data_IF_362574793235
#
_entry.id   IF_362574793235
#
_cell.length_a   1.000
_cell.length_b   1.000
_cell.length_c   1.000
_cell.angle_alpha   90.00
_cell.angle_beta   90.00
_cell.angle_gamma   90.00
#
_symmetry.space_group_name_H-M   'P 1'
#
loop_
_entity.id
_entity.type
_entity.pdbx_description
1 polymer ?
#
# COMPACT_ATOMS: atom_id res chain seq x y z
N UNK A 1 7.26 4.18 11.91
CA UNK A 1 6.74 3.89 10.41
C UNK A 1 7.97 4.07 9.73
N UNK A 2 7.83 3.48 8.69
CA UNK A 2 9.17 3.00 7.68
C UNK A 2 8.80 4.05 6.64
N UNK A 3 9.74 4.60 5.85
CA UNK A 3 9.64 5.73 4.69
C UNK A 3 8.53 5.64 4.25
N UNK A 4 8.07 4.29 3.37
CA UNK A 4 7.85 3.61 2.62
C UNK A 4 7.14 3.16 2.86
N UNK A 5 5.79 3.12 4.44
CA UNK A 5 4.94 3.46 4.77
C UNK A 5 3.91 4.40 5.16
N UNK A 6 4.80 5.46 5.37
CA UNK A 6 4.51 6.97 5.17
C UNK A 6 4.11 7.47 3.64
N UNK A 7 4.81 6.74 2.80
CA UNK A 7 4.37 6.82 1.31
C UNK A 7 3.57 6.28 1.11
N UNK A 8 2.92 5.65 1.39
CA UNK A 8 1.49 4.63 1.27
C UNK A 8 0.56 5.20 1.44
N UNK A 9 0.58 5.61 3.19
CA UNK A 9 -0.54 6.22 3.64
C UNK A 9 -0.55 7.60 3.19
N UNK A 10 0.18 8.33 2.66
CA UNK A 10 0.21 9.61 2.02
C UNK A 10 -0.37 9.65 1.11
N UNK A 11 -0.33 8.46 -0.16
CA UNK A 11 -1.13 8.19 -1.39
C UNK A 11 -2.51 7.43 -0.94
N UNK A 12 -2.56 7.34 -0.32
CA UNK A 12 -3.86 6.88 0.48
C UNK A 12 -4.57 7.33 0.82
N UNK A 13 -4.72 8.45 1.31
CA UNK A 13 -5.21 9.68 1.72
C UNK A 13 -5.38 10.61 0.97
N UNK A 14 -4.37 11.01 -0.01
CA UNK A 14 -4.90 11.70 -1.09
C UNK A 14 -5.65 11.05 -2.20
N UNK A 15 -5.54 9.88 -2.44
CA UNK A 15 -7.00 9.33 -3.16
C UNK A 15 -8.18 9.12 -2.54
N UNK A 16 -8.67 8.88 -1.07
CA UNK A 16 -9.41 8.65 -0.40
C UNK A 16 -9.92 7.06 -0.35
N UNK A 17 -8.53 6.82 -0.35
CA UNK A 17 -8.21 4.85 -0.05
C UNK A 17 -8.72 4.92 1.19
N UNK A 18 -8.21 5.57 2.48
CA UNK A 18 -7.95 5.51 3.78
C UNK A 18 -8.94 6.85 4.03
N UNK A 19 -9.69 6.56 5.34
CA UNK A 19 -10.27 7.73 6.34
C UNK A 19 -9.45 8.15 7.11
N UNK A 20 -9.34 9.25 8.20
CA UNK A 20 -8.85 9.39 9.37
C UNK A 20 -9.60 7.89 10.46
N UNK A 21 -8.41 7.53 11.37
CA UNK A 21 -8.20 6.12 12.00
C UNK A 21 -8.77 4.57 11.36
N UNK A 22 -8.40 5.07 9.91
CA UNK A 22 -8.15 3.51 9.12
C UNK A 22 -6.72 3.23 9.51
N UNK A 23 -6.97 2.12 9.38
CA UNK A 23 -5.34 1.59 9.39
C UNK A 23 -4.73 0.56 8.60
N UNK A 24 -3.35 0.72 7.50
CA UNK A 24 -2.97 -0.24 6.82
C UNK A 24 -1.90 -0.90 7.73
N UNK A 25 -1.82 -2.01 7.30
CA UNK A 25 -0.73 -3.11 7.67
C UNK A 25 0.03 -3.36 6.01
N UNK A 26 1.50 -3.31 6.04
CA UNK A 26 2.19 -3.82 4.99
C UNK A 26 2.56 -5.65 5.30
N UNK A 27 2.04 -6.40 4.18
CA UNK A 27 1.87 -7.42 4.31
C UNK A 27 2.58 -8.65 3.70
N UNK A 28 3.40 -7.77 2.85
CA UNK A 28 4.63 -8.38 1.92
C UNK A 28 5.11 -7.09 0.86
N UNK A 29 6.52 -7.86 0.78
CA UNK A 29 7.49 -7.18 -0.30
C UNK A 29 7.70 -8.13 -1.03
N UNK A 30 7.17 -8.05 -2.68
CA UNK A 30 7.93 -9.06 -3.25
C UNK A 30 8.76 -8.57 -4.26
N UNK A 31 9.59 -9.25 -5.67
CA UNK A 31 10.01 -8.57 -6.99
C UNK A 31 11.50 -8.86 -6.65
N UNK A 32 12.02 -8.89 -8.19
CA UNK A 32 12.79 -9.35 -8.60
C UNK A 32 13.87 -8.59 -7.99
N UNK A 33 14.95 -9.40 -7.03
CA UNK A 33 16.22 -8.43 -6.16
C UNK A 33 17.02 -7.33 -7.18
N UNK A 34 17.44 -7.83 -8.86
CA UNK A 34 17.78 -7.07 -9.87
C UNK A 34 16.98 -5.91 -10.47
N UNK A 35 15.19 -5.53 -9.60
CA UNK A 35 14.63 -4.55 -11.02
C UNK A 35 14.79 -3.71 -9.64
N UNK A 36 14.43 -2.46 -10.08
CA UNK A 36 14.18 -1.18 -9.28
C UNK A 36 12.55 -1.15 -9.00
N UNK A 37 12.18 -1.89 -9.39
CA UNK A 37 10.17 -1.91 -8.75
C UNK A 37 10.24 -3.32 -8.18
N UNK A 38 9.23 -2.76 -6.92
CA UNK A 38 9.09 -3.72 -5.93
C UNK A 38 7.63 -3.97 -5.57
N UNK A 39 6.75 -5.01 -5.75
CA UNK A 39 4.58 -5.10 -5.53
C UNK A 39 5.11 -5.18 -4.26
N UNK A 40 4.22 -4.21 -3.27
CA UNK A 40 4.08 -3.94 -1.77
C UNK A 40 2.11 -4.37 -1.75
N UNK A 41 2.61 -5.88 -0.55
CA UNK A 41 0.92 -6.02 -0.57
C UNK A 41 0.24 -5.24 0.76
N UNK A 42 -0.71 -4.43 0.80
CA UNK A 42 -1.35 -3.69 1.60
C UNK A 42 -2.65 -3.82 2.50
N UNK A 43 -2.93 -4.10 3.02
CA UNK A 43 -4.19 -4.59 3.56
C UNK A 43 -4.53 -3.63 4.37
N UNK A 44 -6.02 -2.86 4.53
CA UNK A 44 -6.76 -1.43 4.28
C UNK A 44 -7.70 -2.16 5.73
N UNK A 45 -7.78 -1.63 6.72
CA UNK A 45 -8.91 -1.87 8.40
C UNK A 45 -9.82 -0.60 8.31
N UNK A 46 -10.69 -0.87 8.17
CA UNK A 46 -12.28 -0.09 8.65
C UNK A 46 -11.92 0.28 10.24
N UNK A 47 -12.00 1.59 10.91
CA UNK A 47 -12.15 1.59 12.28
C UNK A 47 -12.72 0.53 12.64
N UNK A 48 -11.89 0.19 14.48
CA UNK A 48 -12.67 -0.83 15.04
C UNK A 48 -13.30 -2.57 13.86
N UNK A 49 -12.49 -2.12 13.24
CA UNK A 49 -12.43 -3.56 12.14
C UNK A 49 -11.23 -4.41 12.51
N UNK A 50 -11.18 -5.89 12.75
CA UNK A 50 -10.20 -6.43 13.27
C UNK A 50 -10.00 -7.66 11.83
N UNK A 51 -10.62 -7.35 11.33
CA UNK A 51 -10.27 -7.98 9.45
C UNK A 51 -10.49 -7.25 8.73
N UNK A 52 -9.20 -7.31 7.64
CA UNK A 52 -9.11 -6.62 6.65
C UNK A 52 -10.50 -6.49 5.44
N UNK A 53 -10.31 -5.25 4.95
CA UNK A 53 -11.37 -4.89 3.81
C UNK A 53 -10.92 -4.74 2.43
N UNK A 54 -9.70 -4.45 2.16
CA UNK A 54 -9.62 -3.90 0.96
C UNK A 54 -7.63 -4.73 1.09
N UNK A 55 -7.94 -5.57 0.05
CA UNK A 55 -5.84 -5.67 -0.41
C UNK A 55 -5.68 -5.39 -1.77
N UNK A 56 -4.58 -4.89 -1.28
CA UNK A 56 -3.38 -3.82 -2.64
C UNK A 56 -2.42 -4.51 -2.96
N UNK A 57 -2.19 -4.56 -3.96
CA UNK A 57 -0.92 -5.04 -4.36
C UNK A 57 -0.27 -3.53 -5.24
N UNK A 58 0.54 -3.04 -4.69
CA UNK A 58 1.10 -2.02 -5.17
C UNK A 58 2.42 -2.00 -6.25
N UNK A 59 1.98 -1.30 -7.13
CA UNK A 59 3.79 -0.90 -7.76
C UNK A 59 4.45 -0.08 -7.53
N UNK A 60 5.75 0.07 -6.72
CA UNK A 60 6.67 1.27 -6.13
C UNK A 60 8.20 0.70 -7.16
N UNK A 61 8.44 2.34 -7.24
CA UNK A 61 9.97 2.34 -7.94
C UNK A 61 10.46 2.91 -6.24
N UNK A 62 11.69 1.97 -5.87
CA UNK A 62 11.88 1.84 -4.78
C UNK A 62 13.74 3.07 -4.92
N UNK A 63 13.96 3.02 -6.30
CA UNK A 63 15.12 3.97 -5.93
C UNK A 63 14.39 5.49 -6.19
N UNK A 64 13.37 5.76 -6.96
CA UNK A 64 12.27 7.34 -6.43
C UNK A 64 11.34 7.31 -5.84
N UNK A 65 11.28 6.28 -4.64
CA UNK A 65 10.33 6.46 -3.56
C UNK A 65 9.11 6.44 -3.75
N UNK A 66 8.91 5.91 -5.41
CA UNK A 66 7.16 6.62 -6.24
C UNK A 66 6.40 5.28 -6.01
N UNK A 67 5.09 5.35 -5.53
CA UNK A 67 4.02 4.59 -5.53
C UNK A 67 3.43 4.57 -7.34
N UNK A 68 3.61 3.80 -8.11
CA UNK A 68 3.29 3.80 -9.56
C UNK A 68 1.90 3.59 -9.22
N UNK A 69 0.77 4.22 -8.82
CA UNK A 69 -0.51 3.63 -8.95
C UNK A 69 -1.62 3.21 -9.40
N UNK A 70 -1.41 3.65 -10.66
CA UNK A 70 -1.82 3.30 -12.11
C UNK A 70 -1.45 1.65 -12.79
N UNK A 71 -0.30 1.17 -12.15
CA UNK A 71 -0.17 0.06 -12.16
C UNK A 71 -0.61 -0.75 -11.25
N UNK A 72 -1.00 -0.39 -10.00
CA UNK A 72 -1.37 -1.05 -8.88
C UNK A 72 -2.73 -1.68 -8.88
N UNK A 73 -3.16 -2.53 -8.34
CA UNK A 73 -4.61 -3.22 -8.29
C UNK A 73 -4.88 -3.52 -7.01
N UNK A 74 -6.47 -3.38 -6.85
CA UNK A 74 -7.30 -3.95 -5.76
C UNK A 74 -8.27 -5.09 -5.85
N UNK A 75 -8.64 -5.65 -4.41
CA UNK A 75 -9.88 -6.03 -4.38
C UNK A 75 -10.20 -6.32 -3.19
N UNK A 76 -11.61 -6.28 -2.85
CA UNK A 76 -12.44 -6.39 -1.81
C UNK A 76 -12.30 -7.68 -1.02
N UNK A 77 -12.30 -7.89 0.41
CA UNK A 77 -12.02 -8.98 1.14
C UNK A 77 -13.26 -9.45 1.90
#
# INVERSE_FOLDING_TARGET
>A
MSKLEAAIHRVFDERGITLPNWRIKIDGISGDPNSDYRRVEVLVYKPRCHKPMQYWNLCIDIVRELVLFETSTFYYL
#
